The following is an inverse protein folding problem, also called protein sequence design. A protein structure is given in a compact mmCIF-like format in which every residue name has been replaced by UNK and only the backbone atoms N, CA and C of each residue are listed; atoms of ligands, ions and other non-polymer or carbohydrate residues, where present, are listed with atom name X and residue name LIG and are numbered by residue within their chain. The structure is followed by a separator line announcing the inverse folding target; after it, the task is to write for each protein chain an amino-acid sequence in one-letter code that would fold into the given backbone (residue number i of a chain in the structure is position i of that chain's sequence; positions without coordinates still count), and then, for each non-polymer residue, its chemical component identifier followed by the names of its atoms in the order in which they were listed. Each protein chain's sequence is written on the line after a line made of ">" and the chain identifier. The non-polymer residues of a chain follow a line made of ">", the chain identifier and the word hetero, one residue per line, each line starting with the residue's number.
data_IF_456743085086
#
_entry.id   IF_456743085086
#
_cell.length_a   1.000
_cell.length_b   1.000
_cell.length_c   1.000
_cell.angle_alpha   90.00
_cell.angle_beta   90.00
_cell.angle_gamma   90.00
#
_symmetry.space_group_name_H-M   'P 1'
#
loop_
_entity.id
_entity.type
_entity.pdbx_description
1 polymer ?
#
# COMPACT_ATOMS: atom_id res chain seq x y z
N UNK A 1 16.03 -6.54 -9.57
CA UNK A 1 16.19 -7.67 -8.25
C UNK A 1 17.83 -7.56 -7.74
N UNK A 2 17.81 -7.80 -6.43
CA UNK A 2 19.36 -7.62 -5.98
C UNK A 2 19.52 -9.37 -6.02
N UNK A 3 21.18 -9.77 -6.78
CA UNK A 3 21.87 -10.60 -6.91
C UNK A 3 22.82 -10.55 -5.89
N UNK A 4 23.56 -11.92 -5.81
CA UNK A 4 24.56 -12.44 -4.67
C UNK A 4 25.26 -13.06 -5.88
N UNK A 5 26.80 -11.96 -6.02
CA UNK A 5 27.60 -13.21 -6.90
C UNK A 5 28.75 -13.63 -5.66
N UNK A 6 29.63 -14.56 -6.04
CA UNK A 6 30.83 -15.39 -5.10
C UNK A 6 31.15 -13.75 -4.98
N UNK A 7 31.36 -13.09 -3.75
CA UNK A 7 32.27 -11.72 -2.91
C UNK A 7 31.31 -10.96 -2.34
N UNK A 8 29.65 -11.35 -2.13
CA UNK A 8 28.93 -10.92 -1.13
C UNK A 8 28.22 -9.66 -1.07
N UNK A 9 28.65 -8.66 -2.42
CA UNK A 9 27.97 -7.26 -2.72
C UNK A 9 26.75 -7.07 -3.72
N UNK A 10 25.98 -6.57 -2.90
CA UNK A 10 24.76 -6.63 -3.28
C UNK A 10 24.85 -5.60 -4.75
N UNK A 11 24.08 -6.37 -5.72
CA UNK A 11 24.21 -5.09 -7.28
C UNK A 11 22.54 -5.20 -7.68
N UNK A 12 22.68 -3.94 -8.56
CA UNK A 12 21.18 -3.52 -9.26
C UNK A 12 21.21 -3.47 -10.29
N UNK A 13 20.47 -3.90 -11.25
CA UNK A 13 20.44 -3.84 -12.80
C UNK A 13 19.25 -2.95 -12.72
N UNK A 14 20.35 -1.79 -14.32
CA UNK A 14 18.97 -0.67 -14.78
C UNK A 14 19.38 -1.39 -16.49
N UNK A 15 18.38 -1.08 -17.10
CA UNK A 15 18.53 -0.61 -18.73
C UNK A 15 19.07 0.39 -19.00
N UNK A 16 19.53 0.27 -19.91
CA UNK A 16 20.60 1.78 -20.22
C UNK A 16 19.25 2.74 -20.83
N UNK A 17 18.56 3.29 -20.09
CA UNK A 17 18.02 4.51 -20.34
C UNK A 17 18.85 5.88 -19.28
N UNK A 18 17.95 7.03 -19.84
CA UNK A 18 18.38 8.18 -19.56
C UNK A 18 18.64 8.45 -17.96
N UNK A 19 17.53 7.58 -16.82
CA UNK A 19 17.39 7.29 -15.88
C UNK A 19 18.57 6.50 -14.55
N UNK A 20 19.04 5.73 -16.12
CA UNK A 20 19.83 4.78 -15.66
C UNK A 20 21.51 5.74 -15.47
N UNK A 21 21.96 6.38 -16.21
CA UNK A 21 22.75 7.42 -16.50
C UNK A 21 22.73 8.87 -15.01
N UNK A 22 21.29 9.08 -14.59
CA UNK A 22 20.92 9.73 -13.42
C UNK A 22 21.56 8.97 -12.43
N UNK A 23 20.76 8.02 -11.93
CA UNK A 23 20.99 6.66 -10.90
C UNK A 23 22.56 6.93 -10.55
N UNK A 24 23.13 6.44 -11.58
CA UNK A 24 24.94 6.52 -11.56
C UNK A 24 25.85 7.62 -11.30
N UNK A 25 25.45 8.69 -11.31
CA UNK A 25 25.67 10.59 -11.54
C UNK A 25 25.32 10.56 -9.46
N UNK A 26 24.25 9.73 -9.13
CA UNK A 26 24.04 10.29 -7.93
C UNK A 26 24.33 9.60 -6.74
N UNK A 27 25.77 9.00 -6.92
CA UNK A 27 26.67 8.48 -6.04
C UNK A 27 26.02 7.99 -4.38
N UNK A 28 24.59 8.16 -4.09
CA UNK A 28 24.63 7.72 -2.71
C UNK A 28 23.75 5.95 -2.61
N UNK A 29 24.17 5.27 -3.20
CA UNK A 29 23.55 3.74 -3.96
C UNK A 29 24.68 2.81 -2.74
N UNK A 30 24.09 1.98 -1.85
CA UNK A 30 24.87 1.09 -1.09
C UNK A 30 24.76 -0.02 -2.03
N UNK A 31 24.50 -0.04 -3.66
CA UNK A 31 24.58 -1.45 -4.66
C UNK A 31 25.17 -0.16 -5.48
N UNK A 32 26.25 -1.39 -6.04
CA UNK A 32 26.89 -1.16 -7.45
C UNK A 32 25.85 -0.96 -8.52
N UNK A 33 25.59 0.36 -9.13
CA UNK A 33 24.83 0.25 -10.16
C UNK A 33 26.07 0.11 -11.24
N UNK A 34 25.97 -0.95 -12.13
CA UNK A 34 26.09 -1.66 -13.47
C UNK A 34 25.23 -0.94 -14.76
N UNK A 35 26.18 -0.18 -16.03
CA UNK A 35 25.14 -0.81 -17.56
C UNK A 35 25.39 -2.00 -17.99
N UNK A 36 24.16 -2.69 -18.03
CA UNK A 36 24.60 -4.24 -19.20
C UNK A 36 24.37 -3.70 -20.52
N UNK A 37 25.10 -4.15 -21.13
CA UNK A 37 25.79 -4.04 -22.37
C UNK A 37 25.20 -5.22 -23.21
N UNK A 38 24.54 -5.59 -24.65
CA UNK A 38 24.13 -6.61 -25.13
C UNK A 38 24.32 -7.54 -25.01
N UNK A 39 25.72 -7.81 -25.03
CA UNK A 39 26.59 -8.89 -25.63
C UNK A 39 27.02 -8.73 -23.57
N UNK A 40 26.27 -8.74 -22.88
CA UNK A 40 26.88 -9.24 -21.22
C UNK A 40 26.49 -10.38 -21.20
N UNK A 41 27.08 -12.00 -20.82
CA UNK A 41 26.32 -12.81 -20.00
C UNK A 41 25.54 -12.94 -19.34
N UNK A 42 25.40 -11.99 -18.23
CA UNK A 42 24.38 -11.54 -17.24
C UNK A 42 23.13 -11.25 -18.00
N UNK A 43 23.07 -10.65 -19.18
CA UNK A 43 21.88 -10.17 -19.54
C UNK A 43 21.16 -11.77 -20.00
N UNK A 44 22.09 -12.99 -20.53
CA UNK A 44 21.26 -14.18 -21.03
C UNK A 44 20.79 -14.96 -19.90
N UNK A 45 21.20 -14.20 -18.17
CA UNK A 45 20.72 -14.89 -17.07
C UNK A 45 19.79 -14.12 -16.40
N UNK A 46 19.35 -13.10 -16.80
CA UNK A 46 18.33 -12.19 -16.31
C UNK A 46 16.83 -12.57 -16.68
N UNK A 47 15.80 -13.04 -16.49
CA UNK A 47 14.38 -13.15 -16.99
C UNK A 47 14.04 -11.86 -17.43
N UNK A 48 13.39 -11.89 -18.37
CA UNK A 48 12.70 -10.25 -18.96
C UNK A 48 11.83 -10.05 -18.13
N UNK A 49 10.95 -10.45 -17.16
CA UNK A 49 9.91 -10.41 -16.15
C UNK A 49 10.50 -9.48 -15.34
N UNK A 50 12.41 -9.79 -14.78
CA UNK A 50 12.80 -9.34 -13.88
C UNK A 50 13.29 -7.87 -13.84
N UNK A 51 13.24 -7.72 -15.13
CA UNK A 51 13.83 -6.45 -16.34
C UNK A 51 12.47 -5.50 -16.12
N UNK A 52 11.03 -6.31 -15.97
CA UNK A 52 9.55 -5.34 -16.05
C UNK A 52 9.47 -4.32 -14.91
N UNK A 53 9.05 -3.39 -15.27
CA UNK A 53 9.10 -2.25 -13.80
C UNK A 53 7.82 -2.86 -12.71
N UNK A 54 7.90 -2.55 -11.48
CA UNK A 54 6.78 -3.12 -10.48
C UNK A 54 5.97 -2.67 -11.00
N UNK A 55 4.61 -3.74 -11.12
CA UNK A 55 3.61 -3.10 -11.13
C UNK A 55 2.74 -1.98 -10.28
N UNK A 56 1.96 -0.95 -11.27
CA UNK A 56 1.75 -0.11 -10.45
C UNK A 56 0.51 -0.56 -8.93
N UNK A 57 0.75 0.31 -7.94
CA UNK A 57 -0.22 0.04 -7.03
C UNK A 57 -1.69 0.20 -7.37
N UNK A 58 -2.62 -0.30 -7.13
CA UNK A 58 -4.55 -0.06 -6.99
C UNK A 58 -4.44 1.43 -6.91
N UNK A 59 -5.41 2.15 -7.60
CA UNK A 59 -5.71 3.52 -7.05
C UNK A 59 -6.32 3.42 -5.50
N UNK A 60 -5.84 3.84 -5.09
CA UNK A 60 -6.12 4.39 -3.17
C UNK A 60 -7.08 5.69 -3.45
N UNK A 61 -7.99 5.92 -2.76
CA UNK A 61 -8.68 7.38 -2.48
C UNK A 61 -7.30 7.80 -1.61
N UNK A 62 -7.33 9.35 -1.62
CA UNK A 62 -5.95 10.16 -0.63
C UNK A 62 -6.18 9.96 0.56
N UNK A 63 -7.42 9.70 1.28
CA UNK A 63 -7.54 9.41 2.44
C UNK A 63 -6.74 8.31 2.93
N UNK A 64 -7.59 7.37 1.87
CA UNK A 64 -7.00 6.01 2.41
C UNK A 64 -5.67 5.65 2.27
N UNK A 65 -4.60 6.30 1.52
CA UNK A 65 -3.38 6.42 0.85
C UNK A 65 -3.02 6.89 2.06
N UNK A 66 -3.53 8.29 3.01
CA UNK A 66 -2.97 8.84 4.03
C UNK A 66 -2.97 7.96 5.15
N UNK A 67 -3.85 7.18 5.37
CA UNK A 67 -4.26 6.25 6.64
C UNK A 67 -3.24 4.84 6.63
N UNK A 68 -2.60 4.62 5.26
CA UNK A 68 -1.80 3.08 5.17
C UNK A 68 -0.43 4.04 5.14
N UNK A 69 0.06 4.78 5.04
CA UNK A 69 1.32 5.61 4.96
C UNK A 69 1.48 6.22 6.59
N UNK A 70 0.20 6.78 7.21
CA UNK A 70 0.39 6.79 8.86
C UNK A 70 0.86 5.44 9.22
N UNK A 71 -0.05 4.61 9.23
CA UNK A 71 0.15 3.12 10.05
C UNK A 71 1.61 2.71 9.79
N UNK A 72 1.77 2.70 8.16
CA UNK A 72 3.21 2.13 8.29
C UNK A 72 4.13 2.58 8.79
N UNK A 73 4.67 4.40 9.06
CA UNK A 73 5.01 5.05 10.05
C UNK A 73 4.93 4.96 11.40
N UNK A 74 3.84 3.98 11.99
CA UNK A 74 3.35 3.76 13.40
C UNK A 74 2.91 5.47 14.05
N UNK A 75 2.50 6.28 13.23
CA UNK A 75 1.65 7.76 13.12
C UNK A 75 0.27 6.93 12.94
N UNK A 76 -0.34 7.80 13.58
CA UNK A 76 -1.92 7.93 13.93
C UNK A 76 -2.61 9.25 13.03
N UNK A 77 -3.51 9.02 11.91
CA UNK A 77 -4.09 10.17 11.27
C UNK A 77 -4.79 10.59 12.26
N UNK A 78 -4.93 11.78 12.58
CA UNK A 78 -5.58 12.71 12.82
C UNK A 78 -6.73 12.69 12.39
N UNK A 79 -7.56 11.68 12.97
CA UNK A 79 -9.43 12.21 12.82
C UNK A 79 -9.99 12.98 13.33
N UNK A 80 -10.71 14.23 12.30
CA UNK A 80 -11.64 15.30 13.17
C UNK A 80 -12.95 14.24 13.57
N UNK A 81 -12.80 13.15 13.63
CA UNK A 81 -14.30 12.22 14.54
C UNK A 81 -13.81 12.64 16.05
N UNK A 82 -14.85 13.36 16.46
CA UNK A 82 -14.77 13.52 18.31
C UNK A 82 -15.73 12.93 19.07
N UNK A 83 -15.64 12.73 20.02
CA UNK A 83 -17.04 12.39 20.85
C UNK A 83 -18.57 12.76 20.57
N UNK A 84 -18.86 13.54 19.89
CA UNK A 84 -19.59 14.19 19.76
C UNK A 84 -20.45 13.35 18.48
N UNK A 85 -19.54 13.39 17.32
CA UNK A 85 -20.05 12.16 15.93
C UNK A 85 -20.45 11.11 16.32
N UNK A 86 -19.04 10.51 16.87
CA UNK A 86 -19.76 9.10 18.00
C UNK A 86 -20.93 8.81 18.87
N UNK A 87 -21.24 9.98 19.39
CA UNK A 87 -22.66 10.04 20.32
C UNK A 87 -23.74 9.94 19.38
N UNK A 88 -23.49 10.84 18.13
CA UNK A 88 -24.85 11.09 17.15
C UNK A 88 -24.56 9.58 16.19
N UNK A 89 -24.04 9.03 16.05
CA UNK A 89 -23.37 7.89 15.20
C UNK A 89 -24.55 6.75 16.32
N UNK A 90 -24.23 6.92 17.19
CA UNK A 90 -24.18 5.46 18.50
C UNK A 90 -26.03 6.21 18.66
N UNK A 91 -26.54 7.03 18.43
CA UNK A 91 -28.16 7.24 18.98
C UNK A 91 -28.86 7.08 17.31
N UNK A 92 -28.30 7.50 16.70
CA UNK A 92 -28.82 6.99 15.23
C UNK A 92 -28.96 5.19 15.03
N UNK A 93 -27.77 4.66 15.81
CA UNK A 93 -27.81 3.64 15.60
C UNK A 93 -28.93 2.95 16.56
N UNK A 94 -29.02 3.22 17.82
CA UNK A 94 -30.35 3.15 18.84
C UNK A 94 -31.13 3.01 18.15
N UNK A 95 -31.53 4.70 17.60
CA UNK A 95 -32.74 4.76 17.10
C UNK A 95 -33.86 3.90 15.95
N UNK A 96 -32.20 3.31 15.41
CA UNK A 96 -32.73 1.67 13.97
C UNK A 96 -33.04 0.70 14.65
N UNK A 97 -32.96 0.61 15.51
CA UNK A 97 -33.04 -0.70 16.58
C UNK A 97 -34.30 -0.57 16.91
N UNK A 98 -34.44 0.62 17.75
CA UNK A 98 -35.83 0.89 18.12
C UNK A 98 -36.55 0.73 17.42
N UNK A 99 -36.73 1.22 16.52
CA UNK A 99 -37.61 1.36 15.42
C UNK A 99 -38.33 0.12 14.85
N UNK A 100 -37.19 -0.71 14.46
CA UNK A 100 -36.71 -1.83 13.70
C UNK A 100 -37.69 -2.58 15.13
N UNK A 101 -37.74 -2.90 16.46
CA UNK A 101 -38.40 -3.58 17.34
C UNK A 101 -40.15 -3.22 17.33
N UNK A 102 -40.32 -1.83 17.38
CA UNK A 102 -41.44 -1.33 16.87
C UNK A 102 -42.28 -1.91 15.90
N UNK A 103 -41.54 -1.84 14.74
CA UNK A 103 -41.91 -2.66 13.59
C UNK A 103 -42.79 -3.97 13.72
N UNK A 104 -41.99 -4.80 14.68
CA UNK A 104 -41.82 -6.02 14.94
C UNK A 104 -42.90 -5.99 15.48
N UNK A 105 -42.95 -5.65 16.82
CA UNK A 105 -44.00 -5.77 17.77
C UNK A 105 -45.64 -4.93 17.30
N UNK A 106 -45.47 -4.62 16.19
CA UNK A 106 -46.90 -3.71 16.10
C UNK A 106 -47.35 -4.78 14.56
N UNK A 107 -46.43 -5.57 14.32
CA UNK A 107 -46.63 -6.50 12.98
C UNK A 107 -46.71 -7.71 13.57
N UNK A 108 -46.23 -8.47 14.82
CA UNK A 108 -46.01 -9.72 15.25
C UNK A 108 -46.96 -9.89 16.57
N UNK A 109 -47.08 -8.26 17.20
CA UNK A 109 -47.39 -8.89 18.80
C UNK A 109 -46.14 -8.97 19.60
N UNK A 110 -46.65 -8.94 20.97
CA UNK A 110 -45.37 -8.88 21.67
C UNK A 110 -44.96 -10.41 21.87
N UNK A 111 -43.89 -11.05 21.86
CA UNK A 111 -43.61 -12.47 22.31
C UNK A 111 -43.69 -12.26 23.66
N UNK A 112 -45.10 -13.02 24.24
CA UNK A 112 -45.45 -13.84 25.66
C UNK A 112 -44.39 -14.82 26.08
N UNK A 113 -43.88 -14.49 27.05
CA UNK A 113 -42.89 -15.70 27.50
C UNK A 113 -43.19 -17.36 27.81
#
# INVERSE_FOLDING_TARGET
>A
MRGELLGGDPYVVLELSFEACEARKNGSSPYIICSLEEDDSLVSSISMKDLEPPYPRPKTSASTAQRLIAQGMGQRVSSNFGIGELRKQEEARRNRIQMRQKMRDEAWGADDP
#
